data_IF_729023502879
#
_entry.id   IF_729023502879
#
_cell.length_a   1.000
_cell.length_b   1.000
_cell.length_c   1.000
_cell.angle_alpha   90.00
_cell.angle_beta   90.00
_cell.angle_gamma   90.00
#
_symmetry.space_group_name_H-M   'P 1'
#
loop_
_entity.id
_entity.type
_entity.pdbx_description
1 polymer ?
#
# COMPACT_ATOMS: atom_id res chain seq x y z
N UNK A 1 10.79 -18.18 -1.53
CA UNK A 1 9.79 -17.50 -1.52
C UNK A 1 9.30 -15.70 -1.11
N UNK A 2 9.04 -15.56 -1.75
CA UNK A 2 9.11 -13.90 -1.30
C UNK A 2 7.66 -13.48 -0.50
N UNK A 3 8.30 -12.39 0.41
CA UNK A 3 6.90 -12.02 1.16
C UNK A 3 6.93 -10.71 0.69
N UNK A 4 5.16 -10.34 0.68
CA UNK A 4 4.93 -8.68 0.27
C UNK A 4 4.19 -8.41 1.75
N UNK A 5 4.85 -7.13 2.00
CA UNK A 5 3.73 -6.75 3.25
C UNK A 5 3.24 -5.59 2.56
N UNK A 6 1.53 -5.97 2.58
CA UNK A 6 0.97 -5.47 1.33
C UNK A 6 0.05 -4.52 2.44
N UNK A 7 0.27 -2.70 2.71
CA UNK A 7 -0.38 -1.76 3.11
C UNK A 7 -1.91 -1.50 2.55
N UNK A 8 -3.16 -1.39 2.83
CA UNK A 8 -4.10 -0.82 2.56
C UNK A 8 -4.75 0.81 3.06
N UNK A 9 -4.83 1.83 2.60
CA UNK A 9 -5.52 2.88 3.43
C UNK A 9 -6.95 3.10 2.49
N UNK A 10 -8.12 3.59 2.92
CA UNK A 10 -9.22 4.13 3.04
C UNK A 10 -9.40 4.67 1.56
N UNK A 11 -9.35 3.89 0.31
CA UNK A 11 -9.70 4.67 -1.18
C UNK A 11 -10.21 3.42 -1.92
N UNK A 12 -11.09 4.13 -2.93
CA UNK A 12 -11.56 3.10 -4.08
C UNK A 12 -10.53 2.01 -4.89
N UNK A 13 -11.08 0.86 -4.79
CA UNK A 13 -10.24 -0.18 -4.87
C UNK A 13 -9.33 -0.77 -3.71
N UNK A 14 -9.36 -0.79 -2.32
CA UNK A 14 -9.80 -1.63 -1.12
C UNK A 14 -10.14 -2.83 -1.23
N UNK A 15 -11.44 -2.61 -1.45
CA UNK A 15 -12.92 -3.66 -1.84
C UNK A 15 -11.80 -4.81 -2.37
N UNK A 16 -11.29 -4.74 -4.04
CA UNK A 16 -11.08 -5.79 -4.74
C UNK A 16 -9.42 -6.33 -4.66
N UNK A 17 -8.71 -5.66 -3.39
CA UNK A 17 -7.07 -6.14 -3.17
C UNK A 17 -7.49 -7.59 -3.36
N UNK A 18 -8.09 -8.28 -2.70
CA UNK A 18 -8.22 -10.32 -2.81
C UNK A 18 -8.26 -10.42 -4.20
N UNK A 19 -9.04 -10.52 -4.84
CA UNK A 19 -8.71 -11.16 -6.13
C UNK A 19 -7.69 -10.20 -7.56
N UNK A 20 -7.73 -8.97 -6.91
CA UNK A 20 -6.78 -8.16 -7.99
C UNK A 20 -5.36 -7.95 -7.82
N UNK A 21 -4.79 -8.29 -6.79
CA UNK A 21 -3.69 -7.87 -5.99
C UNK A 21 -3.10 -9.54 -5.26
N UNK A 22 -3.96 -9.86 -4.14
CA UNK A 22 -3.51 -10.71 -3.17
C UNK A 22 -3.48 -12.56 -3.93
N UNK A 23 -4.57 -12.41 -4.67
CA UNK A 23 -4.34 -13.95 -5.15
C UNK A 23 -3.26 -13.65 -6.65
N UNK A 24 -3.45 -12.93 -7.54
CA UNK A 24 -2.51 -12.93 -8.37
C UNK A 24 -0.78 -12.82 -7.86
N UNK A 25 -0.70 -12.09 -6.68
CA UNK A 25 0.59 -12.59 -6.05
C UNK A 25 1.00 -14.22 -5.27
N UNK A 26 -0.15 -14.73 -5.09
CA UNK A 26 0.01 -16.07 -4.66
C UNK A 26 0.22 -17.20 -5.11
N UNK A 27 -0.79 -16.90 -6.70
CA UNK A 27 -0.08 -17.52 -7.94
C UNK A 27 1.09 -17.32 -8.26
N UNK A 28 1.89 -16.36 -8.39
CA UNK A 28 3.36 -15.87 -8.41
C UNK A 28 4.50 -16.77 -7.08
N UNK A 29 3.53 -17.23 -6.35
CA UNK A 29 4.70 -17.83 -5.16
C UNK A 29 5.09 -16.99 -4.06
N UNK A 30 4.08 -15.73 -4.20
CA UNK A 30 4.50 -14.91 -2.82
C UNK A 30 3.77 -15.04 -1.37
N UNK A 31 3.85 -15.13 -0.38
CA UNK A 31 3.26 -14.48 0.98
C UNK A 31 2.99 -13.60 0.80
N UNK A 32 1.47 -12.92 1.28
CA UNK A 32 1.11 -11.28 1.45
C UNK A 32 0.88 -11.06 2.70
N UNK A 33 1.40 -10.74 3.12
CA UNK A 33 0.78 -10.18 4.76
C UNK A 33 0.49 -8.64 4.94
N UNK A 34 -1.05 -8.53 5.53
CA UNK A 34 -1.85 -7.51 5.01
C UNK A 34 -2.00 -6.46 6.71
N UNK A 35 -1.58 -5.20 6.49
CA UNK A 35 -1.77 -4.39 7.56
C UNK A 35 -2.76 -2.93 6.86
N UNK A 36 -3.57 -2.86 7.33
CA UNK A 36 -4.12 -1.43 7.16
C UNK A 36 -4.06 0.14 8.12
N UNK A 37 -4.39 0.99 7.52
CA UNK A 37 -4.77 1.93 8.27
C UNK A 37 -6.02 2.09 8.83
N UNK A 38 -6.29 2.96 10.33
CA UNK A 38 -7.21 2.74 11.36
C UNK A 38 -9.09 2.89 10.24
N UNK A 39 -8.57 3.74 9.36
CA UNK A 39 -10.21 4.36 8.56
C UNK A 39 -10.16 2.73 7.53
N UNK A 40 -9.58 2.26 6.56
CA UNK A 40 -9.55 0.91 5.90
C UNK A 40 -9.79 -0.17 6.62
N UNK A 41 -9.23 -0.52 7.87
CA UNK A 41 -9.47 -1.44 8.81
C UNK A 41 -11.34 -1.19 8.99
N UNK A 42 -11.66 0.08 9.80
CA UNK A 42 -13.10 0.72 9.59
C UNK A 42 -13.99 0.07 8.75
N UNK A 43 -13.33 0.42 7.39
CA UNK A 43 -14.22 -0.15 6.53
C UNK A 43 -14.40 -2.02 5.99
N UNK A 44 -13.33 -2.35 6.21
CA UNK A 44 -13.45 -3.72 5.53
C UNK A 44 -13.86 -4.21 6.98
N UNK A 45 -14.10 -4.04 8.03
CA UNK A 45 -14.82 -4.68 9.24
C UNK A 45 -16.53 -4.65 8.43
N UNK A 46 -16.60 -3.31 8.60
CA UNK A 46 -18.23 -3.01 8.58
C UNK A 46 -18.47 -3.52 7.54
N UNK A 47 -17.69 -3.99 6.00
CA UNK A 47 -17.98 -5.32 4.92
C UNK A 47 -18.19 -6.86 5.88
N UNK A 48 -17.41 -6.93 6.48
CA UNK A 48 -16.82 -8.31 6.96
C UNK A 48 -15.63 -8.88 6.27
N UNK A 49 -14.76 -8.31 5.54
CA UNK A 49 -13.57 -7.91 4.73
C UNK A 49 -12.39 -8.87 5.48
N UNK A 50 -12.40 -8.14 6.46
CA UNK A 50 -11.08 -8.69 7.55
C UNK A 50 -10.68 -10.13 7.44
N UNK A 51 -11.80 -10.76 7.99
CA UNK A 51 -11.88 -12.38 8.26
C UNK A 51 -11.48 -12.95 6.63
N UNK A 52 -11.85 -12.65 5.67
CA UNK A 52 -11.74 -12.85 4.19
C UNK A 52 -10.26 -12.86 4.01
N UNK A 53 -9.62 -11.42 4.13
CA UNK A 53 -8.11 -11.29 4.00
C UNK A 53 -7.20 -12.15 4.76
N UNK A 54 -7.85 -12.41 6.50
CA UNK A 54 -7.15 -13.31 7.14
C UNK A 54 -7.01 -15.35 6.55
N UNK A 55 -8.49 -14.82 6.10
CA UNK A 55 -8.39 -16.72 5.64
C UNK A 55 -7.63 -17.22 4.15
N UNK A 56 -7.72 -15.59 3.39
CA UNK A 56 -6.72 -15.83 2.36
C UNK A 56 -5.44 -16.00 2.27
N UNK A 57 -4.67 -14.95 2.85
CA UNK A 57 -3.46 -14.93 3.65
C UNK A 57 -3.08 -16.02 4.03
N UNK A 58 -3.79 -16.30 5.06
CA UNK A 58 -3.70 -17.03 6.62
C UNK A 58 -2.66 -16.41 7.58
N UNK A 59 -2.57 -15.22 7.51
CA UNK A 59 -1.85 -14.34 8.38
C UNK A 59 -3.18 -13.36 9.09
N UNK A 60 -2.89 -12.97 10.47
CA UNK A 60 -3.64 -11.82 10.75
C UNK A 60 -4.01 -10.38 9.81
N UNK A 61 -4.66 -10.16 10.20
CA UNK A 61 -4.76 -8.48 9.58
C UNK A 61 -4.30 -7.19 10.63
N UNK A 62 -3.24 -6.52 10.25
CA UNK A 62 -2.98 -5.88 11.90
C UNK A 62 -3.60 -4.36 11.23
N UNK A 63 -3.82 -3.64 12.16
CA UNK A 63 -4.36 -2.32 12.21
C UNK A 63 -4.57 -1.65 13.66
N UNK A 64 -3.59 -2.19 14.50
CA UNK A 64 -3.38 -1.72 15.60
C UNK A 64 -2.15 -1.69 16.35
N UNK A 65 -1.08 -1.37 16.83
CA UNK A 65 -0.15 -1.29 17.35
C UNK A 65 -0.06 -2.62 18.42
N UNK A 66 1.45 -3.44 18.59
CA UNK A 66 1.54 -4.37 19.62
C UNK A 66 1.55 -3.84 20.77
N UNK A 67 1.38 -4.47 21.87
CA UNK A 67 1.65 -4.85 23.37
C UNK A 67 3.12 -4.49 23.29
N UNK A 68 4.05 -3.95 24.53
CA UNK A 68 4.85 -4.42 24.73
C UNK A 68 5.04 -5.87 24.78
N UNK A 69 6.36 -6.38 24.47
CA UNK A 69 7.01 -8.05 24.30
C UNK A 69 5.86 -8.96 23.45
N UNK A 70 5.12 -8.51 22.30
CA UNK A 70 4.31 -9.22 21.49
C UNK A 70 5.15 -9.65 20.29
N UNK A 71 5.37 -10.56 20.07
CA UNK A 71 6.39 -11.03 18.90
C UNK A 71 5.37 -10.54 17.44
N UNK A 72 6.04 -9.92 16.17
CA UNK A 72 5.01 -10.07 15.06
C UNK A 72 4.97 -10.93 14.31
N UNK A 73 3.35 -11.45 14.25
CA UNK A 73 2.92 -11.96 13.66
C UNK A 73 2.81 -12.42 12.13
N UNK A 74 3.33 -11.13 11.49
CA UNK A 74 4.16 -11.08 10.07
C UNK A 74 5.37 -12.14 10.21
N UNK A 75 5.80 -12.60 8.82
CA UNK A 75 7.01 -12.52 8.45
C UNK A 75 7.55 -11.27 8.21
N UNK A 76 9.43 -11.65 8.17
CA UNK A 76 10.03 -10.41 7.29
C UNK A 76 9.39 -10.58 5.98
N UNK A 77 9.19 -9.50 5.33
CA UNK A 77 9.29 -8.57 4.38
C UNK A 77 10.14 -8.40 3.46
N UNK A 78 9.82 -9.25 1.78
CA UNK A 78 11.22 -8.69 0.99
C UNK A 78 10.22 -7.29 0.20
N UNK A 79 9.46 -7.12 0.22
CA UNK A 79 8.82 -5.46 -0.20
C UNK A 79 7.89 -5.21 0.62
N UNK A 80 7.65 -3.60 0.62
CA UNK A 80 6.67 -3.20 1.21
C UNK A 80 5.37 -2.37 -0.17
N UNK A 81 4.64 -2.60 -0.51
CA UNK A 81 3.28 -2.40 -1.12
C UNK A 81 2.46 -1.70 -0.08
N UNK A 82 2.27 0.16 -0.79
CA UNK A 82 1.02 0.54 0.18
C UNK A 82 -0.03 0.60 -1.04
N UNK A 83 -0.69 0.36 -0.96
CA UNK A 83 -1.71 0.12 -2.26
C UNK A 83 -3.25 -0.41 -1.77
N UNK A 84 -4.57 0.76 -1.96
CA UNK A 84 -4.08 1.91 -2.57
C UNK A 84 -3.51 2.52 -1.29
N UNK A 85 -2.80 3.85 -1.82
CA UNK A 85 -2.33 5.26 -1.03
C UNK A 85 -3.32 6.45 -0.87
N UNK A 86 -4.41 6.78 -0.13
CA UNK A 86 -4.89 7.64 -0.15
C UNK A 86 -3.81 9.30 0.37
N UNK A 87 -4.09 10.69 -0.55
CA UNK A 87 -3.45 11.56 -0.44
C UNK A 87 -2.64 12.09 0.58
N UNK A 88 -3.49 11.74 1.94
CA UNK A 88 -3.28 11.47 3.65
C UNK A 88 -1.98 10.87 3.75
N UNK A 89 -2.18 9.39 3.42
CA UNK A 89 -1.40 8.33 3.65
C UNK A 89 -0.10 8.64 2.95
N UNK A 90 0.16 9.25 1.51
CA UNK A 90 0.86 9.63 0.82
C UNK A 90 1.88 11.21 1.21
N UNK A 91 1.21 11.97 2.20
CA UNK A 91 1.89 12.94 2.82
C UNK A 91 2.39 12.63 4.24
N UNK A 92 1.84 11.96 4.82
CA UNK A 92 2.39 11.34 6.12
C UNK A 92 3.59 10.60 5.86
N UNK A 93 3.85 9.53 4.75
CA UNK A 93 4.51 8.42 4.52
C UNK A 93 6.01 9.61 3.66
N UNK A 94 5.93 10.86 3.43
CA UNK A 94 6.82 11.92 3.10
C UNK A 94 7.05 12.76 3.82
N UNK A 95 6.66 13.23 4.84
CA UNK A 95 6.74 13.84 6.42
C UNK A 95 7.01 12.81 7.27
N UNK A 96 7.29 11.59 6.96
CA UNK A 96 8.02 10.56 8.24
C UNK A 96 6.86 10.40 9.48
N UNK A 97 6.02 10.91 9.17
CA UNK A 97 4.23 10.53 10.41
C UNK A 97 3.81 9.29 10.25
N UNK A 98 4.23 8.57 11.45
CA UNK A 98 4.14 7.29 11.97
C UNK A 98 2.94 6.92 12.79
N UNK A 99 2.06 7.98 12.48
CA UNK A 99 0.70 8.20 13.62
C UNK A 99 -0.30 6.71 13.74
N UNK A 100 0.27 5.09 13.10
CA UNK A 100 -0.79 4.25 13.26
C UNK A 100 0.13 3.38 12.64
N UNK A 101 -0.20 2.07 13.12
CA UNK A 101 0.91 0.99 12.94
C UNK A 101 1.38 0.61 11.68
N UNK A 102 0.49 0.99 10.88
CA UNK A 102 0.40 0.23 9.06
C UNK A 102 1.66 1.30 8.63
N UNK A 103 1.11 3.02 8.88
CA UNK A 103 2.58 3.90 8.76
C UNK A 103 3.89 3.78 9.40
N UNK A 104 3.73 3.43 10.39
CA UNK A 104 5.04 3.04 11.08
C UNK A 104 5.99 1.77 10.80
N UNK A 105 5.47 0.90 10.52
CA UNK A 105 6.11 0.00 9.36
C UNK A 105 6.57 0.65 8.47
N UNK A 106 5.88 0.92 7.08
CA UNK A 106 6.29 1.37 5.83
C UNK A 106 7.43 2.88 6.15
N UNK A 107 7.33 3.73 7.35
CA UNK A 107 8.10 4.55 7.35
C UNK A 107 9.89 4.32 7.72
N UNK A 108 9.44 3.00 8.87
CA UNK A 108 10.45 2.21 9.53
C UNK A 108 11.38 2.01 8.17
N UNK A 109 10.52 0.87 7.46
CA UNK A 109 11.45 0.16 6.13
C UNK A 109 12.33 1.43 5.23
N UNK A 110 11.54 2.75 4.79
CA UNK A 110 12.00 3.81 4.16
C UNK A 110 12.74 3.98 4.78
N UNK A 111 13.49 4.26 6.21
CA UNK A 111 14.63 4.76 6.91
C UNK A 111 16.09 3.59 7.01
N UNK A 112 15.12 2.56 6.93
CA UNK A 112 16.51 1.23 6.90
C UNK A 112 16.99 0.96 5.14
N UNK A 113 16.39 1.46 4.38
CA UNK A 113 16.60 1.61 2.80
C UNK A 113 17.03 -0.41 2.49
N UNK A 114 16.48 -1.25 3.59
CA UNK A 114 16.85 -2.69 3.46
C UNK A 114 15.63 -3.59 2.78
N UNK A 115 14.70 -2.92 2.13
CA UNK A 115 13.59 -3.39 1.15
C UNK A 115 12.79 -2.42 0.46
N UNK A 116 12.54 -2.69 -0.81
CA UNK A 116 12.20 -2.06 -1.68
C UNK A 116 10.72 -1.28 -1.21
N UNK A 117 10.04 -0.21 -1.63
CA UNK A 117 8.88 0.26 -1.44
C UNK A 117 8.04 0.84 -2.60
N UNK A 118 6.90 0.05 -2.79
CA UNK A 118 5.78 0.74 -3.58
C UNK A 118 4.65 1.22 -3.71
N UNK A 119 4.68 2.38 -4.04
CA UNK A 119 3.44 3.22 -3.66
C UNK A 119 2.19 3.35 -4.71
N UNK A 120 1.26 3.20 -4.75
CA UNK A 120 0.27 3.49 -5.74
C UNK A 120 -0.63 4.52 -5.28
N UNK A 121 -0.66 6.31 -5.40
CA UNK A 121 -1.46 7.11 -4.87
C UNK A 121 -2.58 6.99 -5.58
N UNK A 122 -3.91 6.80 -4.89
CA UNK A 122 -5.49 6.63 -4.70
C UNK A 122 -5.99 8.18 -4.89
N UNK A 123 -5.34 9.05 -6.01
CA UNK A 123 -5.53 10.51 -5.91
C UNK A 123 -6.65 10.63 -7.11
N UNK A 124 -7.34 12.22 -7.27
CA UNK A 124 -7.75 12.73 -8.15
C UNK A 124 -6.86 14.16 -8.21
N UNK A 125 -7.90 14.60 -9.38
CA UNK A 125 -6.43 15.94 -9.95
C UNK A 125 -6.77 17.12 -9.29
N UNK A 126 -7.88 16.96 -8.19
CA UNK A 126 -8.13 18.04 -7.40
C UNK A 126 -6.74 17.78 -6.35
N UNK A 127 -6.64 16.69 -5.73
CA UNK A 127 -5.65 16.26 -4.82
C UNK A 127 -4.05 16.88 -5.26
N UNK A 128 -4.05 16.48 -6.83
CA UNK A 128 -2.56 16.53 -7.20
C UNK A 128 -2.38 18.10 -7.12
N UNK A 129 -3.28 18.92 -7.61
CA UNK A 129 -3.28 20.17 -7.72
C UNK A 129 -3.06 21.12 -6.10
N UNK A 130 -3.12 20.00 -4.93
CA UNK A 130 -2.47 20.57 -3.54
C UNK A 130 -0.82 21.23 -3.45
N UNK A 131 -1.06 22.30 -2.68
CA UNK A 131 0.85 22.94 -3.17
C UNK A 131 1.52 22.22 -2.19
N UNK A 132 1.32 21.17 -1.34
CA UNK A 132 2.43 20.16 -0.98
C UNK A 132 2.59 19.01 -1.64
N UNK A 133 1.79 18.69 -2.51
CA UNK A 133 1.68 17.22 -3.29
C UNK A 133 2.99 17.07 -3.87
N UNK A 134 3.58 18.05 -4.96
CA UNK A 134 4.34 17.71 -5.26
C UNK A 134 5.64 17.33 -4.86
N UNK A 135 5.79 18.34 -3.66
CA UNK A 135 6.92 18.52 -2.90
C UNK A 135 6.37 17.02 -1.59
N UNK A 136 5.97 16.32 -1.76
CA UNK A 136 5.72 14.75 -1.01
C UNK A 136 6.12 13.62 -2.34
N UNK A 137 5.88 13.56 -3.56
CA UNK A 137 6.24 12.83 -4.46
C UNK A 137 7.59 13.03 -4.69
N UNK A 138 8.36 14.29 -4.23
CA UNK A 138 9.55 14.06 -4.97
C UNK A 138 10.37 13.66 -3.49
N UNK A 139 10.01 14.16 -2.25
CA UNK A 139 10.86 13.51 -1.02
C UNK A 139 9.99 11.79 -0.87
N UNK A 140 9.45 11.40 -1.50
CA UNK A 140 9.23 9.93 -1.44
C UNK A 140 10.17 9.54 -2.86
N UNK A 141 10.24 9.95 -3.80
CA UNK A 141 11.38 9.38 -5.03
C UNK A 141 12.62 9.59 -4.67
N UNK A 142 12.93 10.88 -3.83
CA UNK A 142 14.18 11.05 -3.22
C UNK A 142 15.00 9.67 -2.32
N UNK A 143 13.94 9.71 -1.84
CA UNK A 143 13.81 8.23 -0.47
C UNK A 143 13.54 7.04 -0.94
N UNK A 144 13.70 6.58 -2.94
CA UNK A 144 14.28 5.53 -3.25
C UNK A 144 12.54 4.49 -3.36
N UNK A 145 11.19 5.53 -3.12
CA UNK A 145 10.48 4.64 -3.14
C UNK A 145 10.04 4.94 -4.63
N UNK A 146 9.46 3.64 -4.68
CA UNK A 146 8.68 3.65 -6.45
C UNK A 146 7.49 3.82 -6.37
N UNK A 147 6.88 4.84 -7.06
CA UNK A 147 5.25 5.28 -7.33
C UNK A 147 4.97 5.17 -8.75
N UNK A 148 3.97 4.26 -8.56
CA UNK A 148 2.92 3.78 -9.49
C UNK A 148 2.32 4.94 -9.62
N UNK A 149 2.23 5.84 -11.51
CA UNK A 149 1.78 6.62 -11.20
C UNK A 149 2.08 7.66 -12.63
N UNK A 150 1.69 8.17 -13.02
CA UNK A 150 1.81 8.65 -14.62
C UNK A 150 0.65 8.99 -15.30
N UNK A 151 0.38 9.42 -16.39
CA UNK A 151 -0.36 9.87 -17.21
C UNK A 151 -0.65 8.38 -17.88
N UNK A 152 -0.01 7.63 -18.07
CA UNK A 152 0.06 6.29 -19.28
C UNK A 152 -0.19 5.57 -18.30
N UNK A 153 0.01 5.44 -16.88
CA UNK A 153 -0.22 4.53 -15.36
C UNK A 153 -1.44 4.93 -15.05
N UNK A 154 -2.17 5.88 -14.98
CA UNK A 154 -2.92 6.49 -13.92
C UNK A 154 -3.21 8.25 -14.40
N UNK A 155 -3.63 7.96 -15.44
CA UNK A 155 -4.60 9.66 -15.86
C UNK A 155 -5.32 10.01 -14.80
N UNK A 156 -5.23 10.91 -14.14
CA UNK A 156 -5.98 11.61 -13.23
C UNK A 156 -7.15 12.50 -13.51
N UNK A 157 -8.36 12.67 -13.07
CA UNK A 157 -9.41 12.43 -13.29
C UNK A 157 -10.05 13.57 -12.20
N UNK A 158 -11.12 15.03 -12.63
CA UNK A 158 -11.66 15.47 -11.96
C UNK A 158 -12.70 14.50 -10.57
N UNK A 159 -12.77 15.77 -9.33
CA UNK A 159 -13.45 14.66 -8.24
C UNK A 159 -14.46 14.43 -8.67
N UNK A 160 -15.63 13.01 -8.63
CA UNK A 160 -16.71 12.16 -9.01
C UNK A 160 -16.73 12.21 -10.57
N UNK A 161 -15.59 12.49 -11.29
CA UNK A 161 -16.44 12.74 -13.07
C UNK A 161 -15.32 11.23 -13.49
N UNK A 162 -15.19 9.92 -12.71
CA UNK A 162 -14.49 9.05 -13.05
C UNK A 162 -15.29 7.67 -12.06
N UNK A 163 -16.50 7.45 -12.13
CA UNK A 163 -17.04 6.39 -11.23
C UNK A 163 -16.35 5.16 -11.61
N UNK A 164 -16.41 4.00 -10.73
CA UNK A 164 -15.96 3.04 -11.26
C UNK A 164 -14.78 2.67 -11.91
N UNK A 165 -13.57 3.59 -12.20
CA UNK A 165 -12.46 3.22 -12.72
C UNK A 165 -11.62 2.53 -11.96
N UNK A 166 -11.29 1.31 -12.94
CA UNK A 166 -10.12 -0.06 -11.90
C UNK A 166 -8.75 0.76 -11.69
N UNK A 167 -8.86 0.10 -11.08
CA UNK A 167 -6.97 0.57 -10.58
C UNK A 167 -5.55 -0.52 -11.70
N UNK A 168 -5.04 0.13 -11.62
CA UNK A 168 -4.19 -0.42 -13.05
C UNK A 168 -3.45 -1.82 -12.26
N UNK A 169 -3.95 -2.87 -12.11
CA UNK A 169 -3.53 -3.74 -10.72
C UNK A 169 -2.03 -4.74 -11.70
N UNK A 170 -2.08 -4.25 -13.05
CA UNK A 170 -1.29 -4.94 -13.73
C UNK A 170 0.08 -3.97 -13.83
N UNK A 171 0.05 -3.43 -13.53
CA UNK A 171 1.68 -2.37 -13.57
C UNK A 171 1.51 -2.29 -12.01
N UNK A 172 0.51 -2.05 -10.98
CA UNK A 172 1.16 -2.39 -9.62
C UNK A 172 1.77 -3.59 -9.30
N UNK A 173 1.54 -4.52 -9.69
CA UNK A 173 1.70 -6.04 -9.93
C UNK A 173 3.69 -6.21 -10.33
N UNK A 174 3.50 -5.73 -11.42
CA UNK A 174 4.64 -5.67 -12.14
C UNK A 174 5.93 -4.45 -11.25
N UNK A 175 5.39 -3.17 -11.10
CA UNK A 175 6.30 -2.79 -10.06
C UNK A 175 6.69 -3.59 -8.67
N UNK A 176 5.90 -4.10 -7.88
CA UNK A 176 6.25 -5.10 -7.03
C UNK A 176 7.70 -5.89 -7.34
N UNK A 177 7.11 -6.72 -8.26
CA UNK A 177 7.93 -8.01 -8.62
C UNK A 177 9.32 -7.19 -9.33
N UNK A 178 9.12 -6.20 -10.24
CA UNK A 178 10.66 -5.73 -10.75
C UNK A 178 11.30 -4.84 -9.48
N UNK A 179 10.44 -4.05 -8.68
CA UNK A 179 11.46 -3.58 -7.36
C UNK A 179 12.38 -4.80 -6.59
N UNK A 180 11.86 -6.04 -6.25
CA UNK A 180 12.45 -7.57 -5.79
C UNK A 180 13.68 -7.72 -6.29
N UNK A 181 13.09 -8.23 -7.74
CA UNK A 181 14.37 -8.49 -8.97
C UNK A 181 15.29 -7.63 -8.94
N UNK A 182 15.15 -6.57 -8.71
CA UNK A 182 16.59 -5.26 -9.47
C UNK A 182 17.40 -5.23 -8.02
N UNK A 183 17.12 -6.23 -7.01
CA UNK A 183 17.89 -6.02 -5.95
C UNK A 183 18.50 -7.15 -5.51
N UNK A 184 18.69 -8.49 -6.42
CA UNK A 184 18.99 -10.07 -6.46
C UNK A 184 20.15 -9.68 -6.98
#
# INVERSE_FOLDING_TARGET
>A
MATLGLVGSAAGGLELIVPRLIEPMQERGWRVAVSLTPTAATWLDATGDIGKLEQVTGYPVRFKPRLPGEESPHPAVDCYAVVPATSNTVGKLALGLADNHALTQVCEAIGLGTVPIVVFPRINAAHARQPSWGGHIAALQRAGVHLVMGEDVWPLHEPRSAPGKELPWAAIIDAIVSAVQHRS
#
